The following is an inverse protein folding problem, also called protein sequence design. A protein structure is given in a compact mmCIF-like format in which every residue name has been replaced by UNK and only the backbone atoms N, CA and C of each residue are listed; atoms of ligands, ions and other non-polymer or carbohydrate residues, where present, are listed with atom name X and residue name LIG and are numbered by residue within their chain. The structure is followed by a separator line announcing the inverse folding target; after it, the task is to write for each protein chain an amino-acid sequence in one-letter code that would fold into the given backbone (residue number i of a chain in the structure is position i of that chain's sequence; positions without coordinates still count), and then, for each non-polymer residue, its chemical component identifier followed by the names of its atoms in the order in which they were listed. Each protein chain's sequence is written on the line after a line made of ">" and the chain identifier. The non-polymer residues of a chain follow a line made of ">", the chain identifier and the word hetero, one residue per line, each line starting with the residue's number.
data_IF_607819998768
#
_entry.id   IF_607819998768
#
_cell.length_a   1.000
_cell.length_b   1.000
_cell.length_c   1.000
_cell.angle_alpha   90.00
_cell.angle_beta   90.00
_cell.angle_gamma   90.00
#
_symmetry.space_group_name_H-M   'P 1'
#
loop_
_entity.id
_entity.type
_entity.pdbx_description
1 polymer ?
#
# COMPACT_ATOMS: atom_id res chain seq x y z
N UNK A 1 -2.95 -14.36 -6.30
CA UNK A 1 -2.72 -13.68 -4.90
C UNK A 1 -2.82 -13.91 -3.69
N UNK A 2 -1.75 -13.75 -3.00
CA UNK A 2 -2.09 -14.03 -1.45
C UNK A 2 -2.22 -12.87 -0.47
N UNK A 3 -3.75 -13.31 -0.27
CA UNK A 3 -4.39 -12.10 0.85
C UNK A 3 -3.43 -11.93 2.25
N UNK A 4 -2.68 -12.30 2.65
CA UNK A 4 -1.65 -12.22 3.59
C UNK A 4 -0.96 -11.61 3.49
N UNK A 5 -0.61 -11.64 2.29
CA UNK A 5 0.57 -10.03 2.19
C UNK A 5 -0.19 -9.16 1.64
N UNK A 6 -1.46 -8.76 0.99
CA UNK A 6 -2.26 -7.68 1.34
C UNK A 6 -2.66 -7.37 2.97
N UNK A 7 -2.84 -8.05 3.37
CA UNK A 7 -2.91 -7.79 4.89
C UNK A 7 -1.73 -7.14 5.27
N UNK A 8 -0.55 -7.69 5.15
CA UNK A 8 0.67 -7.17 5.62
C UNK A 8 0.69 -5.62 4.79
N UNK A 9 0.63 -5.55 3.38
CA UNK A 9 0.85 -4.47 2.93
C UNK A 9 0.28 -2.76 3.01
N UNK A 10 -1.06 -3.77 3.56
CA UNK A 10 -1.81 -2.93 4.04
C UNK A 10 -1.76 -1.85 5.30
N UNK A 11 -1.15 -2.80 6.10
CA UNK A 11 -0.83 -2.36 7.64
C UNK A 11 0.46 -1.79 7.58
N UNK A 12 1.37 -1.95 6.73
CA UNK A 12 2.75 -1.14 6.51
C UNK A 12 2.08 0.44 5.75
N UNK A 13 1.23 0.39 4.36
CA UNK A 13 0.53 1.53 4.43
C UNK A 13 -0.10 2.25 5.34
N UNK A 14 -0.96 2.04 6.16
CA UNK A 14 -1.22 2.26 7.19
C UNK A 14 -0.25 3.27 8.54
N UNK A 15 0.75 2.53 8.69
CA UNK A 15 1.55 3.09 9.12
C UNK A 15 2.68 3.64 8.40
N UNK A 16 2.34 3.92 7.27
CA UNK A 16 3.59 4.92 6.49
C UNK A 16 4.79 4.12 6.58
N UNK A 17 4.96 2.86 6.40
CA UNK A 17 6.19 2.37 6.51
C UNK A 17 6.35 1.01 5.37
N UNK A 18 6.30 1.75 4.67
CA UNK A 18 6.50 0.71 2.94
C UNK A 18 7.57 0.51 2.59
N UNK A 19 8.35 1.91 2.44
CA UNK A 19 9.11 2.24 1.81
C UNK A 19 9.00 2.31 0.93
N UNK A 20 10.09 2.38 -0.05
CA UNK A 20 10.15 2.30 -1.94
C UNK A 20 9.60 1.18 -2.27
N UNK A 21 8.98 1.22 -3.63
CA UNK A 21 8.52 -0.44 -3.79
C UNK A 21 9.60 -1.69 -3.86
N UNK A 22 10.52 -1.05 -4.07
CA UNK A 22 11.91 -2.24 -4.51
C UNK A 22 12.26 -3.07 -2.76
N UNK A 23 12.03 -1.67 -1.63
CA UNK A 23 12.42 -2.26 -0.47
C UNK A 23 11.34 -3.31 0.18
N UNK A 24 9.84 -2.90 0.04
CA UNK A 24 8.59 -3.68 0.22
C UNK A 24 8.65 -5.00 -0.30
N UNK A 25 9.17 -4.81 -1.80
CA UNK A 25 9.27 -5.93 -2.13
C UNK A 25 10.02 -7.00 -1.62
N UNK A 26 11.34 -6.45 -1.19
CA UNK A 26 12.06 -7.60 -0.28
C UNK A 26 11.51 -8.04 0.82
N UNK A 27 10.74 -6.68 1.39
CA UNK A 27 10.27 -7.86 2.82
C UNK A 27 9.24 -8.49 2.93
N UNK A 28 8.36 -8.39 1.82
CA UNK A 28 7.00 -9.41 1.85
C UNK A 28 8.06 -10.50 0.81
N UNK A 29 8.69 -10.70 0.40
CA UNK A 29 9.75 -11.81 -0.30
C UNK A 29 8.63 -12.21 -1.73
N UNK A 30 8.52 -10.72 -2.70
CA UNK A 30 7.98 -10.83 -3.73
C UNK A 30 8.80 -10.19 -5.17
N UNK A 31 8.45 -10.11 -6.19
CA UNK A 31 9.40 -8.88 -7.17
C UNK A 31 8.09 -7.70 -6.89
N UNK A 32 9.16 -6.10 -7.49
CA UNK A 32 8.79 -5.37 -7.14
C UNK A 32 7.80 -5.02 -8.54
N UNK A 33 7.73 -6.11 -9.40
CA UNK A 33 5.73 -5.86 -10.17
C UNK A 33 5.31 -6.16 -9.44
N UNK A 34 5.28 -7.26 -8.50
CA UNK A 34 4.01 -7.66 -7.85
C UNK A 34 4.13 -6.88 -7.07
N UNK A 35 4.74 -6.16 -6.27
CA UNK A 35 4.28 -5.24 -5.16
C UNK A 35 3.48 -4.03 -6.42
N UNK A 36 4.06 -3.65 -7.19
CA UNK A 36 2.65 -2.55 -8.01
C UNK A 36 1.18 -3.14 -8.35
N UNK A 37 1.44 -4.72 -8.75
CA UNK A 37 0.36 -5.60 -8.66
C UNK A 37 -0.87 -5.19 -7.00
N UNK A 38 0.06 -5.27 -6.31
CA UNK A 38 -0.68 -5.48 -5.12
C UNK A 38 -1.26 -4.44 -4.87
N UNK A 39 -0.18 -3.44 -4.96
CA UNK A 39 -1.35 -1.56 -4.43
C UNK A 39 -1.96 -1.31 -5.67
N UNK A 40 -2.24 -1.74 -6.69
CA UNK A 40 -3.13 -1.23 -7.77
C UNK A 40 -4.08 -2.22 -7.26
N UNK A 41 -4.21 -3.45 -6.96
CA UNK A 41 -4.87 -4.23 -6.33
C UNK A 41 -5.67 -3.26 -4.99
N UNK A 42 -5.02 -3.14 -4.03
CA UNK A 42 -5.68 -2.42 -3.37
C UNK A 42 -6.57 -1.05 -3.88
N UNK A 43 -6.10 -0.71 -4.65
CA UNK A 43 -6.60 0.62 -4.79
C UNK A 43 -7.39 0.91 -6.04
N UNK A 44 -7.70 -0.30 -6.50
CA UNK A 44 -8.92 -0.39 -7.82
C UNK A 44 -10.57 -1.33 -7.11
N UNK A 45 -9.55 -2.68 -6.78
CA UNK A 45 -10.62 -3.74 -5.96
C UNK A 45 -11.20 -3.26 -4.69
N UNK A 46 -9.90 -2.69 -4.07
CA UNK A 46 -10.67 -2.23 -2.33
C UNK A 46 -11.05 -1.26 -2.64
N UNK A 47 -10.61 -0.22 -3.40
CA UNK A 47 -11.23 1.33 -3.60
C UNK A 47 -10.50 2.37 -2.02
N UNK A 48 -9.61 1.62 -1.66
CA UNK A 48 -8.42 2.61 -0.96
C UNK A 48 -7.96 3.47 -1.07
N UNK A 49 -8.01 4.83 -0.91
CA UNK A 49 -7.20 5.89 -1.62
C UNK A 49 -5.59 5.87 -1.19
N UNK A 50 -4.90 5.06 -1.83
CA UNK A 50 -3.42 4.78 -1.81
C UNK A 50 -3.11 5.58 -2.74
N UNK A 51 -1.73 6.80 -2.12
CA UNK A 51 -1.27 7.42 -3.06
C UNK A 51 0.16 7.30 -2.71
N UNK A 52 0.87 7.15 -3.58
CA UNK A 52 2.85 7.63 -3.07
C UNK A 52 3.07 9.09 -2.17
N UNK A 53 3.67 9.24 -0.91
CA UNK A 53 4.25 10.27 -0.77
C UNK A 53 5.77 10.31 -0.71
N UNK A 54 6.26 11.28 -1.28
CA UNK A 54 7.57 11.14 -1.65
C UNK A 54 8.36 11.26 -0.86
N UNK A 55 7.78 12.42 0.45
CA UNK A 55 8.65 12.73 1.21
C UNK A 55 9.24 11.87 2.48
N UNK A 56 8.27 10.92 2.80
CA UNK A 56 8.49 10.03 3.34
C UNK A 56 8.80 9.10 2.69
N UNK A 57 9.23 8.70 1.34
CA UNK A 57 9.07 7.77 0.56
C UNK A 57 8.17 6.41 0.59
N UNK A 58 7.04 6.37 1.12
CA UNK A 58 6.14 5.26 1.88
C UNK A 58 4.58 5.75 1.09
N UNK A 59 3.70 4.36 0.55
CA UNK A 59 2.48 4.37 -0.20
C UNK A 59 2.06 5.36 1.39
N UNK A 60 0.53 5.87 1.32
CA UNK A 60 -0.23 6.17 2.40
C UNK A 60 -1.60 6.31 1.96
N UNK A 61 -2.29 5.97 2.81
CA UNK A 61 -3.94 6.46 2.13
C UNK A 61 -4.34 7.71 2.28
N UNK A 62 -5.21 8.32 1.50
CA UNK A 62 -5.03 9.17 1.80
C UNK A 62 -7.03 10.36 1.28
N UNK A 63 -7.41 10.70 2.33
CA UNK A 63 -8.84 11.02 2.06
C UNK A 63 -9.17 12.76 2.29
N UNK A 64 -9.06 13.43 1.15
CA UNK A 64 -9.72 14.69 1.52
C UNK A 64 -8.48 15.38 2.49
N UNK A 65 -7.19 14.97 2.04
CA UNK A 65 -6.45 15.54 2.62
C UNK A 65 -5.93 14.96 3.93
N UNK A 66 -6.55 13.92 4.46
CA UNK A 66 -6.28 13.56 5.60
C UNK A 66 -5.82 11.91 5.60
N UNK A 67 -5.31 11.28 6.03
CA UNK A 67 -4.99 9.76 6.11
C UNK A 67 -6.40 9.32 6.89
N UNK A 68 -6.49 8.10 6.13
CA UNK A 68 -8.20 7.39 6.58
C UNK A 68 -7.83 6.05 6.34
N UNK A 69 -7.85 5.42 7.06
CA UNK A 69 -7.40 3.85 7.30
C UNK A 69 -9.45 3.57 6.90
N UNK A 70 -10.34 3.86 6.87
CA UNK A 70 -11.76 3.48 6.47
C UNK A 70 -12.19 3.59 5.42
N UNK A 71 -12.41 3.13 4.61
CA UNK A 71 -12.96 2.94 3.10
C UNK A 71 -14.02 2.65 3.28
N UNK A 72 -14.60 3.11 3.43
CA UNK A 72 -16.44 2.40 3.78
C UNK A 72 -17.09 2.62 2.30
N UNK A 73 -17.90 1.14 1.97
CA UNK A 73 -18.50 1.46 0.67
C UNK A 73 -19.79 2.36 0.96
#
# INVERSE_FOLDING_TARGET
>A
MDIRKIIVIHELIRKQRTGKPKVLASRIGVSERTVYHYIRFIKTELKAPVKWYAMKETYVYETNGKLNFEWQE
#
